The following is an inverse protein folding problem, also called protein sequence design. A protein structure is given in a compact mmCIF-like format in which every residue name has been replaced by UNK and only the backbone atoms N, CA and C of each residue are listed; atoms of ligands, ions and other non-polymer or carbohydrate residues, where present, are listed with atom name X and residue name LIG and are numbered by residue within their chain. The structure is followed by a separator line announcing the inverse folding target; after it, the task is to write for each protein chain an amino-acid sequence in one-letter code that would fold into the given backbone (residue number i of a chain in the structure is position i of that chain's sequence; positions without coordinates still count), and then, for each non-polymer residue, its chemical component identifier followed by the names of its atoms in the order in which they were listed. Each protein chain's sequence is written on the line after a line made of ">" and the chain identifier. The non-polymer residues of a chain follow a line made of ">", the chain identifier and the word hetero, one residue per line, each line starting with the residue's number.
data_IF_632779112800
#
_entry.id   IF_632779112800
#
_cell.length_a   1.000
_cell.length_b   1.000
_cell.length_c   1.000
_cell.angle_alpha   90.00
_cell.angle_beta   90.00
_cell.angle_gamma   90.00
#
_symmetry.space_group_name_H-M   'P 1'
#
loop_
_entity.id
_entity.type
_entity.pdbx_description
1 polymer ?
#
# COMPACT_ATOMS: atom_id res chain seq x y z
N UNK A 1 -13.82 -12.05 9.56
CA UNK A 1 -13.40 -12.77 8.48
C UNK A 1 -12.21 -13.39 8.89
N UNK A 2 -11.58 -14.61 8.32
CA UNK A 2 -10.28 -15.10 8.75
C UNK A 2 -9.76 -15.64 7.38
N UNK A 3 -7.87 -15.49 7.80
CA UNK A 3 -7.37 -15.98 6.61
C UNK A 3 -7.73 -17.38 6.14
N UNK A 4 -7.49 -17.74 5.16
CA UNK A 4 -7.76 -19.15 4.24
C UNK A 4 -6.65 -19.66 4.09
N UNK A 5 -6.00 -21.03 3.90
CA UNK A 5 -4.74 -21.47 3.61
C UNK A 5 -3.65 -20.78 2.67
N UNK A 6 -4.50 -20.24 1.73
CA UNK A 6 -3.68 -19.39 0.29
C UNK A 6 -3.36 -18.28 1.13
N UNK A 7 -3.77 -17.63 1.00
CA UNK A 7 -3.43 -16.01 1.80
C UNK A 7 -2.60 -16.33 2.93
N UNK A 8 -2.73 -17.48 3.90
CA UNK A 8 -1.57 -17.49 4.86
C UNK A 8 -0.16 -17.82 4.01
N UNK A 9 0.09 -18.98 3.10
CA UNK A 9 1.04 -19.21 2.16
C UNK A 9 1.22 -18.38 1.57
N UNK A 10 0.53 -16.76 0.77
CA UNK A 10 1.30 -16.08 0.18
C UNK A 10 1.79 -14.72 1.15
N UNK A 11 1.21 -14.78 2.29
CA UNK A 11 2.01 -13.79 3.68
C UNK A 11 3.59 -14.87 3.83
N UNK A 12 3.43 -16.13 3.95
CA UNK A 12 4.69 -16.33 4.06
C UNK A 12 5.68 -16.38 2.61
N UNK A 13 5.28 -16.24 1.78
CA UNK A 13 5.63 -15.79 0.42
C UNK A 13 6.39 -14.51 0.32
N UNK A 14 5.79 -13.22 0.90
CA UNK A 14 6.00 -12.24 0.93
C UNK A 14 4.79 -11.33 0.46
N UNK A 15 4.02 -12.10 -0.61
CA UNK A 15 2.47 -11.45 -0.85
C UNK A 15 1.14 -11.02 -0.42
N UNK A 16 1.51 -9.77 0.20
CA UNK A 16 0.80 -8.93 1.17
C UNK A 16 -0.96 -8.63 0.07
N UNK A 17 -2.19 -8.84 0.37
CA UNK A 17 -3.07 -8.37 0.26
C UNK A 17 -3.72 -7.77 0.67
N UNK A 18 -4.86 -7.00 0.61
CA UNK A 18 -5.64 -5.76 1.11
C UNK A 18 -6.76 -6.86 2.23
N UNK A 19 -7.41 -8.14 1.56
CA UNK A 19 -8.12 -9.14 2.64
C UNK A 19 -7.51 -9.82 3.69
N UNK A 20 -6.30 -10.04 3.41
CA UNK A 20 -5.56 -11.08 4.16
C UNK A 20 -4.97 -9.88 5.38
N UNK A 21 -4.46 -8.50 5.27
CA UNK A 21 -4.68 -7.12 6.38
C UNK A 21 -5.83 -6.90 6.89
N UNK A 22 -7.06 -6.67 6.32
CA UNK A 22 -8.38 -6.78 6.99
C UNK A 22 -8.52 -7.71 8.11
N UNK A 23 -8.46 -9.01 7.53
CA UNK A 23 -8.71 -10.12 8.38
C UNK A 23 -7.41 -10.00 9.60
N UNK A 24 -6.30 -9.57 9.49
CA UNK A 24 -5.40 -9.24 10.53
C UNK A 24 -5.65 -8.35 11.14
N UNK A 25 -6.61 -6.84 10.80
CA UNK A 25 -6.37 -5.98 11.71
C UNK A 25 -7.66 -6.21 12.72
N UNK A 26 -8.26 -7.05 11.49
CA UNK A 26 -9.94 -7.65 12.59
C UNK A 26 -9.77 -8.40 13.68
N UNK A 27 -8.84 -9.43 13.84
CA UNK A 27 -8.57 -10.15 14.59
C UNK A 27 -8.93 -10.47 15.85
N UNK A 28 -9.38 -11.90 16.30
CA UNK A 28 -9.47 -12.33 17.98
C UNK A 28 -8.53 -12.92 18.38
N UNK A 29 -8.25 -12.81 19.60
CA UNK A 29 -6.90 -13.71 20.06
C UNK A 29 -7.12 -15.16 19.61
N UNK A 30 -8.52 -15.94 19.60
CA UNK A 30 -8.74 -17.06 19.22
C UNK A 30 -8.43 -17.26 17.50
N UNK A 31 -8.82 -16.32 16.93
CA UNK A 31 -8.55 -16.39 15.55
C UNK A 31 -6.97 -16.77 15.28
N UNK A 32 -6.14 -15.70 15.67
CA UNK A 32 -4.81 -15.40 16.03
C UNK A 32 -4.11 -17.01 16.47
N UNK A 33 -4.64 -17.08 17.25
CA UNK A 33 -3.91 -18.87 17.96
C UNK A 33 -4.29 -19.85 17.21
N UNK A 34 -5.57 -19.83 16.72
CA UNK A 34 -5.95 -20.51 15.38
C UNK A 34 -4.98 -20.39 13.78
N UNK A 35 -4.56 -19.45 13.75
CA UNK A 35 -3.74 -19.11 12.78
C UNK A 35 -2.32 -19.51 13.09
N UNK A 36 -2.11 -19.58 14.09
CA UNK A 36 -0.30 -19.82 14.94
C UNK A 36 -0.17 -21.07 14.94
N UNK A 37 -0.98 -22.47 14.59
CA UNK A 37 -0.96 -23.66 14.61
C UNK A 37 -0.50 -23.93 12.89
N UNK A 38 -0.77 -22.79 11.82
CA UNK A 38 -0.57 -22.91 10.56
C UNK A 38 1.37 -22.50 10.41
N UNK A 39 1.99 -23.68 9.82
CA UNK A 39 3.64 -23.34 9.23
C UNK A 39 3.61 -22.29 8.41
N UNK A 40 2.96 -22.14 7.20
CA UNK A 40 3.25 -20.82 6.58
C UNK A 40 2.83 -19.66 7.46
N UNK A 41 2.05 -19.51 8.09
CA UNK A 41 1.55 -18.46 9.18
C UNK A 41 2.87 -17.98 10.16
N UNK A 42 3.30 -18.95 10.88
CA UNK A 42 4.60 -19.46 12.01
C UNK A 42 6.04 -18.78 11.10
N UNK A 43 5.83 -18.75 9.71
CA UNK A 43 7.24 -18.67 9.08
C UNK A 43 7.00 -17.23 8.55
N UNK A 44 5.85 -16.85 8.07
CA UNK A 44 5.09 -15.37 7.80
C UNK A 44 5.44 -15.06 9.43
N UNK A 45 5.47 -15.22 10.70
CA UNK A 45 5.30 -14.20 11.75
C UNK A 45 6.84 -13.91 12.06
N UNK A 46 7.29 -14.92 11.66
CA UNK A 46 9.20 -14.47 12.04
C UNK A 46 9.87 -13.65 10.98
N UNK A 47 9.46 -14.33 9.26
CA UNK A 47 10.45 -13.83 8.43
C UNK A 47 9.72 -11.99 8.00
N UNK A 48 8.65 -12.07 8.44
CA UNK A 48 8.07 -10.69 7.41
C UNK A 48 7.80 -9.82 8.82
N UNK A 49 6.74 -10.63 9.59
CA UNK A 49 6.04 -9.48 10.80
C UNK A 49 7.27 -9.37 12.01
N UNK A 50 8.33 -10.01 12.01
CA UNK A 50 9.48 -9.93 13.38
C UNK A 50 8.91 -10.71 14.44
N UNK A 51 7.77 -10.90 13.94
CA UNK A 51 7.24 -12.28 15.58
C UNK A 51 8.04 -13.18 15.97
N UNK A 52 8.68 -13.60 16.89
CA UNK A 52 9.65 -14.44 17.10
C UNK A 52 8.56 -15.76 18.29
N UNK A 53 7.69 -14.79 18.98
CA UNK A 53 6.77 -15.59 20.13
C UNK A 53 5.21 -15.19 19.64
N UNK A 54 4.53 -16.41 19.09
CA UNK A 54 2.89 -15.84 18.71
C UNK A 54 2.45 -16.70 19.45
N UNK A 55 2.11 -16.35 20.89
CA UNK A 55 1.67 -16.77 21.57
C UNK A 55 1.13 -15.60 22.81
N UNK A 56 0.72 -14.89 22.47
CA UNK A 56 0.21 -13.48 23.31
C UNK A 56 -0.79 -12.36 22.23
N UNK A 57 -1.19 -11.74 23.28
CA UNK A 57 -2.05 -10.72 22.98
C UNK A 57 -1.02 -9.46 22.76
N UNK A 58 0.08 -9.34 23.13
CA UNK A 58 1.33 -8.50 22.17
C UNK A 58 1.86 -9.11 21.35
N UNK A 59 2.14 -10.26 20.76
CA UNK A 59 1.73 -10.70 19.48
C UNK A 59 0.91 -10.46 18.50
N UNK A 60 -0.70 -10.62 18.82
CA UNK A 60 -1.33 -9.50 18.13
C UNK A 60 -1.43 -8.15 18.09
N UNK A 61 -1.73 -7.74 19.02
CA UNK A 61 -1.01 -6.21 18.85
C UNK A 61 -0.27 -6.02 18.15
N UNK A 62 1.19 -6.50 18.23
CA UNK A 62 2.23 -6.15 16.73
C UNK A 62 2.06 -6.64 15.75
N UNK A 63 1.50 -7.92 15.23
CA UNK A 63 0.73 -8.37 13.91
C UNK A 63 -0.23 -7.59 13.15
N UNK A 64 -1.15 -6.59 13.91
CA UNK A 64 -2.06 -5.14 13.58
C UNK A 64 -1.63 -4.23 13.11
N UNK A 65 -0.17 -4.15 13.86
CA UNK A 65 0.50 -2.38 13.66
C UNK A 65 1.61 -3.02 12.32
N UNK A 66 2.12 -4.15 12.06
CA UNK A 66 2.17 -4.40 10.72
C UNK A 66 1.40 -4.30 9.63
N UNK A 67 -0.19 -4.89 10.19
CA UNK A 67 -1.13 -5.02 8.94
C UNK A 67 -1.41 -3.78 8.84
N UNK A 68 -1.47 -2.64 9.54
CA UNK A 68 -1.44 -1.40 9.79
C UNK A 68 -0.41 -0.24 8.82
N UNK A 69 0.54 -0.77 8.44
CA UNK A 69 1.81 0.03 8.48
C UNK A 69 1.79 -0.58 6.50
N UNK A 70 1.39 -1.84 6.83
CA UNK A 70 1.15 -2.43 4.93
C UNK A 70 0.06 -1.98 4.23
N UNK A 71 -1.19 -1.57 4.40
CA UNK A 71 -2.33 -1.02 4.17
C UNK A 71 -2.14 0.10 3.66
N UNK A 72 -1.21 0.99 4.63
CA UNK A 72 -0.47 2.39 4.36
C UNK A 72 0.12 2.34 2.62
N UNK A 73 1.09 1.67 2.81
CA UNK A 73 1.93 1.41 1.72
C UNK A 73 1.13 0.81 0.72
N UNK A 74 0.39 -0.51 0.70
CA UNK A 74 -0.60 -0.62 -0.28
C UNK A 74 -0.91 1.23 -0.77
N UNK A 75 -2.04 1.48 -0.05
CA UNK A 75 -2.84 2.66 -0.25
C UNK A 75 -1.92 4.09 -1.14
N UNK A 76 -0.97 3.76 -0.35
CA UNK A 76 0.15 5.14 -1.20
C UNK A 76 0.22 4.38 -2.38
N UNK A 77 0.74 3.41 -2.55
CA UNK A 77 1.01 2.71 -4.04
C UNK A 77 -0.27 2.99 -4.93
N UNK A 78 -1.45 2.68 -4.73
CA UNK A 78 -2.52 3.25 -5.32
C UNK A 78 -2.76 4.26 -5.11
N UNK A 79 -2.78 5.14 -4.68
CA UNK A 79 -2.42 6.98 -4.65
C UNK A 79 -1.45 7.47 -5.91
N UNK A 80 -0.45 6.91 -5.68
CA UNK A 80 0.78 7.29 -6.89
C UNK A 80 0.51 7.05 -8.24
N UNK A 81 -0.35 5.75 -8.28
CA UNK A 81 -0.43 4.99 -9.29
C UNK A 81 -1.82 6.01 -10.37
N UNK A 82 -2.15 6.74 -9.98
CA UNK A 82 -3.20 7.80 -10.43
C UNK A 82 -2.43 9.02 -11.29
N UNK A 83 -2.26 8.90 -12.54
CA UNK A 83 -1.75 10.16 -13.16
C UNK A 83 -3.10 10.68 -14.08
N UNK A 84 -4.49 11.32 -13.01
CA UNK A 84 -5.26 12.37 -13.36
C UNK A 84 -5.42 13.45 -12.47
N UNK A 85 -5.09 14.37 -12.02
CA UNK A 85 -5.54 15.23 -12.93
C UNK A 85 -4.38 16.30 -13.00
N UNK A 86 -3.16 16.87 -14.02
CA UNK A 86 -2.52 18.03 -14.31
C UNK A 86 -3.45 18.29 -15.53
N UNK A 87 -3.79 19.33 -15.39
CA UNK A 87 -5.02 19.83 -16.51
C UNK A 87 -4.98 19.84 -17.65
N UNK A 88 -5.62 20.08 -18.83
CA UNK A 88 -5.43 20.39 -19.85
C UNK A 88 -4.77 21.94 -19.79
N UNK A 89 -3.45 21.58 -20.75
CA UNK A 89 -2.92 23.01 -21.73
C UNK A 89 -1.86 22.47 -22.34
N UNK A 90 -2.59 21.57 -23.14
CA UNK A 90 -1.93 20.82 -24.71
C UNK A 90 -2.63 22.31 -25.86
N UNK A 91 -2.44 23.11 -25.90
CA UNK A 91 -2.86 23.88 -26.83
C UNK A 91 -1.66 24.28 -27.50
N UNK A 92 -1.12 23.91 -28.46
CA UNK A 92 -1.28 23.83 -29.86
C UNK A 92 -0.39 25.23 -30.59
N UNK A 93 0.55 25.11 -31.15
CA UNK A 93 1.67 25.34 -31.63
C UNK A 93 0.67 27.28 -33.05
N UNK A 94 2.06 28.05 -32.92
CA UNK A 94 1.66 28.69 -33.99
C UNK A 94 0.15 29.75 -34.20
N UNK A 95 0.62 30.59 -34.14
CA UNK A 95 0.46 32.24 -34.67
C UNK A 95 1.51 32.73 -34.88
N UNK A 96 2.46 32.77 -36.16
CA UNK A 96 2.86 34.02 -36.91
C UNK A 96 2.30 34.93 -37.09
N UNK A 97 2.25 35.77 -36.28
CA UNK A 97 2.01 37.67 -36.49
C UNK A 97 2.97 38.38 -36.75
N UNK A 98 4.33 37.87 -37.87
CA UNK A 98 4.34 39.70 -38.80
C UNK A 98 3.17 40.63 -38.82
N UNK A 99 3.67 41.73 -38.78
CA UNK A 99 3.21 42.86 -38.92
C UNK A 99 3.08 43.72 -37.76
N UNK A 100 3.78 44.83 -37.49
CA UNK A 100 3.68 45.69 -38.12
C UNK A 100 3.88 46.87 -37.11
N UNK A 101 5.21 47.71 -36.75
CA UNK A 101 5.95 48.79 -37.53
C UNK A 101 5.38 50.14 -36.04
N UNK A 102 6.62 50.77 -35.45
CA UNK A 102 6.67 51.90 -35.23
C UNK A 102 5.89 52.57 -33.27
N UNK A 103 7.60 52.93 -32.95
CA UNK A 103 7.40 54.43 -32.57
C UNK A 103 9.14 54.59 -31.67
N UNK A 104 9.97 54.66 -32.79
CA UNK A 104 10.25 56.33 -32.42
C UNK A 104 11.30 56.70 -30.83
N UNK A 105 12.55 56.70 -30.82
CA UNK A 105 13.63 57.87 -30.62
C UNK A 105 14.10 57.93 -29.28
N UNK A 106 15.36 58.76 -29.16
CA UNK A 106 15.81 59.14 -28.61
C UNK A 106 16.13 58.24 -26.80
N UNK A 107 17.36 58.19 -26.31
CA UNK A 107 18.77 59.33 -26.37
C UNK A 107 20.07 59.04 -26.45
#
# INVERSE_FOLDING_TARGET
>A
MSLTKGEMKGLANGFVNKEALVSISSAKLDQFELWCQSRPFQHFLKNQAGIDNPSSAVALCRLKEWAADQMFHLLASEVSLSPEKQGANADINMKREEEDEIATKAS
#
